data_IF_214837584994
#
_entry.id   IF_214837584994
#
_cell.length_a   1.000
_cell.length_b   1.000
_cell.length_c   1.000
_cell.angle_alpha   90.00
_cell.angle_beta   90.00
_cell.angle_gamma   90.00
#
_symmetry.space_group_name_H-M   'P 1'
#
loop_
_entity.id
_entity.type
_entity.pdbx_description
1 polymer ?
#
# COMPACT_ATOMS: atom_id res chain seq x y z
N UNK A 1 19.46 39.52 -66.68
CA UNK A 1 18.11 38.38 -66.71
C UNK A 1 18.56 37.60 -65.00
N UNK A 2 17.74 37.65 -64.49
CA UNK A 2 18.02 36.94 -62.71
C UNK A 2 17.42 35.73 -62.71
N UNK A 3 18.30 34.58 -62.95
CA UNK A 3 18.11 33.31 -62.31
C UNK A 3 17.57 33.42 -60.62
N UNK A 4 16.28 32.83 -60.75
CA UNK A 4 15.37 32.50 -59.07
C UNK A 4 15.61 31.20 -59.33
N UNK A 5 16.85 30.72 -58.46
CA UNK A 5 16.21 29.26 -58.51
C UNK A 5 15.36 28.29 -57.11
N UNK A 6 14.21 27.93 -57.91
CA UNK A 6 13.25 26.83 -57.12
C UNK A 6 14.24 25.90 -56.42
N UNK A 7 14.06 26.57 -54.71
CA UNK A 7 14.12 25.85 -53.96
C UNK A 7 13.37 24.65 -53.81
N UNK A 8 13.71 23.08 -53.71
CA UNK A 8 12.79 22.32 -53.86
C UNK A 8 12.19 21.96 -52.56
N UNK A 9 11.07 22.21 -51.89
CA UNK A 9 10.12 21.76 -50.86
C UNK A 9 10.04 20.35 -50.99
N UNK A 10 11.05 19.74 -50.11
CA UNK A 10 11.37 18.53 -49.58
C UNK A 10 9.96 18.16 -48.93
N UNK A 11 8.69 17.35 -49.15
CA UNK A 11 7.51 17.13 -48.24
C UNK A 11 7.93 16.12 -47.98
N UNK A 12 7.28 15.79 -47.00
CA UNK A 12 7.68 14.47 -45.69
C UNK A 12 6.88 13.64 -46.51
N UNK A 13 7.34 12.36 -46.12
CA UNK A 13 6.72 11.15 -47.58
C UNK A 13 5.86 10.79 -46.38
N UNK A 14 4.73 10.07 -46.87
CA UNK A 14 3.67 9.55 -46.26
C UNK A 14 3.84 8.24 -45.16
N UNK A 15 5.44 7.04 -45.87
CA UNK A 15 5.85 6.07 -45.49
C UNK A 15 6.47 6.78 -44.23
N UNK A 16 7.29 8.39 -44.00
CA UNK A 16 7.81 8.53 -42.96
C UNK A 16 6.83 8.77 -41.75
N UNK A 17 5.81 9.29 -41.61
CA UNK A 17 4.58 9.39 -41.28
C UNK A 17 4.43 7.96 -40.35
N UNK A 18 4.09 7.15 -41.45
CA UNK A 18 3.93 5.96 -41.02
C UNK A 18 4.74 5.08 -40.46
N UNK A 19 6.27 5.05 -40.57
CA UNK A 19 6.87 4.64 -39.56
C UNK A 19 7.10 4.99 -38.14
N UNK A 20 7.02 6.42 -38.06
CA UNK A 20 7.15 7.08 -36.76
C UNK A 20 5.69 6.52 -36.09
N UNK A 21 4.86 6.94 -36.32
CA UNK A 21 3.39 6.47 -35.63
C UNK A 21 3.64 5.02 -35.41
N UNK A 22 4.41 4.15 -36.10
CA UNK A 22 3.89 2.60 -35.90
C UNK A 22 5.01 2.43 -34.61
N UNK A 23 6.22 3.11 -34.34
CA UNK A 23 7.47 3.07 -33.22
C UNK A 23 6.64 3.87 -31.66
N UNK A 24 5.93 4.99 -32.00
CA UNK A 24 5.58 5.54 -31.36
C UNK A 24 3.92 5.13 -30.97
N UNK A 25 3.36 3.53 -31.49
CA UNK A 25 2.17 3.12 -31.08
C UNK A 25 2.99 2.55 -30.28
N UNK A 26 4.31 1.57 -30.50
CA UNK A 26 4.82 0.30 -29.57
C UNK A 26 4.97 0.95 -28.52
N UNK A 27 5.64 2.40 -28.21
CA UNK A 27 6.58 2.71 -26.97
C UNK A 27 5.10 2.83 -26.20
N UNK A 28 4.12 3.32 -26.56
CA UNK A 28 2.55 3.79 -25.93
C UNK A 28 2.25 2.60 -25.58
N UNK A 29 2.45 1.51 -26.17
CA UNK A 29 2.03 -0.21 -25.20
C UNK A 29 2.57 -0.05 -24.39
N UNK A 30 3.96 0.20 -24.00
CA UNK A 30 4.99 -0.05 -23.04
C UNK A 30 4.55 0.56 -22.33
N UNK A 31 4.34 2.06 -22.19
CA UNK A 31 4.04 2.55 -21.07
C UNK A 31 2.73 2.67 -20.50
N UNK A 32 1.79 2.19 -21.19
CA UNK A 32 0.31 2.06 -20.43
C UNK A 32 0.28 0.78 -19.51
N UNK A 33 1.14 -0.32 -20.20
CA UNK A 33 1.37 -1.27 -19.33
C UNK A 33 2.12 -0.90 -17.66
N UNK A 34 3.02 -0.04 -17.97
CA UNK A 34 3.82 -0.26 -17.00
C UNK A 34 4.02 1.44 -16.12
N UNK A 35 3.14 2.29 -16.33
CA UNK A 35 3.13 3.15 -15.33
C UNK A 35 1.82 2.73 -14.73
N UNK A 36 0.85 2.01 -14.97
CA UNK A 36 -0.17 1.60 -13.55
C UNK A 36 0.91 0.46 -12.71
N UNK A 37 1.43 -0.60 -13.33
CA UNK A 37 1.89 -1.10 -12.26
C UNK A 37 2.91 -0.25 -10.99
N UNK A 38 3.80 0.53 -11.59
CA UNK A 38 4.61 1.24 -10.95
C UNK A 38 3.66 2.19 -9.66
N UNK A 39 3.20 3.06 -10.23
CA UNK A 39 1.90 3.27 -8.92
C UNK A 39 1.14 2.38 -7.74
N UNK A 40 1.16 1.13 -8.37
CA UNK A 40 0.46 0.38 -7.63
C UNK A 40 1.84 -0.09 -6.48
N UNK A 41 2.85 -0.13 -6.78
CA UNK A 41 4.12 -0.77 -6.34
C UNK A 41 5.03 0.69 -5.29
N UNK A 42 4.98 1.53 -5.84
CA UNK A 42 4.63 2.49 -5.20
C UNK A 42 3.66 3.17 -3.74
N UNK A 43 2.29 2.47 -4.13
CA UNK A 43 1.28 2.61 -3.08
C UNK A 43 1.70 1.57 -1.95
N UNK A 44 2.08 0.30 -2.41
CA UNK A 44 2.41 -0.68 -1.72
C UNK A 44 3.49 -0.49 -0.46
N UNK A 45 4.75 0.35 -1.23
CA UNK A 45 5.16 0.69 -0.59
C UNK A 45 5.42 1.66 0.71
N UNK A 46 4.68 2.41 0.30
CA UNK A 46 3.98 3.42 1.09
C UNK A 46 3.32 2.66 2.46
N UNK A 47 2.06 1.96 2.32
CA UNK A 47 1.57 1.42 2.93
C UNK A 47 2.28 0.05 4.39
N UNK A 48 3.42 -0.16 3.42
CA UNK A 48 4.54 -1.05 4.35
C UNK A 48 5.43 -0.17 5.06
N UNK A 49 5.44 1.46 4.61
CA UNK A 49 5.98 1.90 5.88
C UNK A 49 5.11 2.68 6.81
N UNK A 50 4.04 2.90 6.63
CA UNK A 50 2.29 3.07 7.41
C UNK A 50 2.76 2.21 8.10
N UNK A 51 2.73 0.70 8.09
CA UNK A 51 2.65 0.10 9.11
C UNK A 51 3.68 -0.33 10.31
N UNK A 52 5.57 0.20 9.75
CA UNK A 52 6.01 0.09 10.16
C UNK A 52 5.91 1.12 11.12
N UNK A 53 6.01 2.51 10.72
CA UNK A 53 5.28 3.80 11.71
C UNK A 53 4.65 3.29 12.69
N UNK A 54 3.56 2.36 12.75
CA UNK A 54 2.45 2.15 13.14
C UNK A 54 3.12 1.55 14.37
N UNK A 55 4.06 0.37 13.85
CA UNK A 55 4.46 -0.28 14.88
C UNK A 55 5.55 -0.11 15.74
N UNK A 56 6.11 1.00 14.85
CA UNK A 56 7.20 1.68 16.39
C UNK A 56 6.61 2.81 17.02
N UNK A 57 5.33 3.46 16.66
CA UNK A 57 4.52 4.10 17.83
C UNK A 57 3.48 3.14 18.79
N UNK A 58 3.56 2.05 18.78
CA UNK A 58 2.98 1.52 19.24
C UNK A 58 4.01 0.87 20.42
N UNK A 59 5.43 0.38 19.86
CA UNK A 59 6.69 -0.10 20.74
C UNK A 59 6.69 0.97 21.39
N UNK A 60 6.76 2.58 20.83
CA UNK A 60 7.40 3.79 21.71
C UNK A 60 6.17 3.68 22.96
N UNK A 61 4.73 3.54 22.60
CA UNK A 61 3.68 3.20 23.50
C UNK A 61 4.07 2.29 24.73
N UNK A 62 4.39 1.16 24.25
CA UNK A 62 4.67 0.50 25.21
C UNK A 62 5.78 0.61 26.51
N UNK A 63 7.10 1.09 25.48
CA UNK A 63 7.75 1.80 26.49
C UNK A 63 8.22 2.50 27.02
N UNK A 64 7.06 3.29 27.20
CA UNK A 64 6.65 4.58 28.33
C UNK A 64 5.57 3.76 28.98
N UNK A 65 4.79 3.14 28.44
CA UNK A 65 3.69 2.56 29.74
C UNK A 65 3.55 1.13 30.52
N UNK A 66 5.12 0.71 30.63
CA UNK A 66 5.62 -0.60 31.52
C UNK A 66 5.50 -1.67 30.61
N UNK A 67 4.98 -1.70 29.34
CA UNK A 67 5.25 -2.41 28.02
C UNK A 67 4.00 -2.95 28.46
N UNK A 68 2.82 -2.44 28.47
CA UNK A 68 1.41 -2.05 28.75
C UNK A 68 0.74 -1.93 26.90
N UNK A 69 -0.04 -2.69 26.30
CA UNK A 69 -0.65 -2.01 24.99
C UNK A 69 -1.07 -1.10 24.77
N UNK A 70 -1.34 -0.09 23.98
CA UNK A 70 -2.76 0.84 23.80
C UNK A 70 -3.59 0.48 23.24
N UNK A 71 -4.52 0.99 23.79
CA UNK A 71 -6.18 0.22 22.91
C UNK A 71 -5.85 1.16 21.34
N UNK A 72 -6.22 0.22 20.34
CA UNK A 72 -5.94 0.48 19.12
C UNK A 72 -6.92 0.73 18.31
N UNK A 73 -7.38 1.69 18.69
CA UNK A 73 -8.47 2.40 18.12
C UNK A 73 -8.39 4.10 17.14
N UNK A 74 -9.50 4.58 16.77
CA UNK A 74 -9.28 5.77 16.00
C UNK A 74 -8.66 6.68 16.85
N UNK A 75 -9.13 7.21 18.44
CA UNK A 75 -8.33 8.12 19.26
C UNK A 75 -6.52 7.13 19.51
N UNK A 76 -6.59 6.32 19.47
CA UNK A 76 -5.09 5.85 18.93
C UNK A 76 -4.33 6.84 17.85
N UNK A 77 -4.96 6.50 16.75
CA UNK A 77 -4.59 7.33 15.49
C UNK A 77 -4.41 8.79 15.76
N UNK A 78 -5.55 9.18 15.78
CA UNK A 78 -5.44 10.98 16.63
C UNK A 78 -4.33 11.48 17.25
N UNK A 79 -4.53 10.61 18.51
CA UNK A 79 -3.15 10.80 19.54
C UNK A 79 -1.54 10.68 19.27
N UNK A 80 -1.52 10.04 18.61
CA UNK A 80 -0.30 9.32 18.61
C UNK A 80 0.83 8.77 16.83
N UNK A 81 -0.98 9.05 16.02
CA UNK A 81 -0.09 8.87 14.48
C UNK A 81 -0.41 10.29 13.39
N UNK A 82 -1.79 10.99 14.07
CA UNK A 82 -1.97 12.36 13.57
C UNK A 82 -1.34 13.36 14.19
N UNK A 83 -0.72 13.69 14.60
CA UNK A 83 0.49 14.35 16.07
C UNK A 83 1.21 15.88 14.94
N UNK A 84 0.78 16.61 15.27
CA UNK A 84 1.44 17.88 14.62
C UNK A 84 0.95 17.69 12.91
N UNK A 85 0.08 17.60 12.70
CA UNK A 85 -0.49 17.68 11.69
C UNK A 85 -0.24 16.61 10.22
N UNK A 86 0.74 15.42 11.29
CA UNK A 86 0.92 14.54 10.10
C UNK A 86 -0.47 13.49 9.69
N UNK A 87 -0.22 13.04 8.47
CA UNK A 87 -1.59 12.78 7.83
C UNK A 87 -1.50 11.10 7.98
N UNK A 88 -2.20 10.22 8.54
CA UNK A 88 -1.93 8.72 8.23
C UNK A 88 -3.35 7.88 7.85
N UNK A 89 -3.20 8.12 6.41
CA UNK A 89 -4.16 7.38 5.15
C UNK A 89 -3.56 6.66 4.28
N UNK A 90 -4.65 5.96 3.87
CA UNK A 90 -4.21 4.80 2.86
C UNK A 90 -4.56 5.99 1.45
N UNK A 91 -2.97 5.55 0.64
CA UNK A 91 -2.81 6.08 -0.80
C UNK A 91 -3.87 6.15 -1.53
N UNK A 92 -5.01 5.23 -1.40
CA UNK A 92 -5.95 5.16 -1.98
C UNK A 92 -7.59 6.16 -1.68
N UNK A 93 -7.01 7.54 -0.52
CA UNK A 93 -7.65 8.59 0.00
C UNK A 93 -8.30 8.47 1.51
N UNK A 94 -8.18 7.18 1.82
CA UNK A 94 -9.37 7.47 2.93
C UNK A 94 -8.47 7.09 4.12
N UNK A 95 -8.36 7.69 5.35
CA UNK A 95 -7.87 7.49 6.59
C UNK A 95 -7.69 6.05 7.04
N UNK A 96 -6.87 5.80 7.27
CA UNK A 96 -6.62 4.35 8.15
C UNK A 96 -7.42 3.61 9.71
N UNK A 97 -8.20 2.95 9.29
CA UNK A 97 -8.84 2.06 10.30
C UNK A 97 -8.21 1.15 11.15
N UNK A 98 -8.42 1.19 12.40
CA UNK A 98 -8.07 -0.12 13.16
C UNK A 98 -8.93 -0.89 13.47
N UNK A 99 -9.14 -2.37 12.88
CA UNK A 99 -9.67 -3.45 13.17
C UNK A 99 -9.14 -4.36 13.69
N UNK A 100 -9.90 -4.88 14.98
CA UNK A 100 -9.50 -5.92 15.57
C UNK A 100 -10.36 -7.66 15.20
N UNK A 101 -8.91 -7.83 14.69
CA UNK A 101 -9.24 -9.69 14.72
C UNK A 101 -9.70 -10.71 15.85
N UNK A 102 -10.89 -10.17 16.12
CA UNK A 102 -11.78 -11.51 17.00
C UNK A 102 -11.36 -12.81 17.03
N UNK A 103 -11.50 -13.74 17.97
CA UNK A 103 -11.60 -14.74 18.57
C UNK A 103 -9.88 -15.70 18.19
N UNK A 104 -9.99 -16.85 18.82
CA UNK A 104 -8.27 -17.33 19.34
C UNK A 104 -7.50 -18.05 18.20
N UNK A 105 -8.71 -18.52 16.83
CA UNK A 105 -8.10 -19.27 15.90
C UNK A 105 -6.86 -18.64 14.87
N UNK A 106 -5.90 -19.15 14.37
CA UNK A 106 -5.27 -18.68 13.58
C UNK A 106 -6.23 -17.74 12.19
N UNK A 107 -5.67 -17.29 11.33
CA UNK A 107 -6.21 -16.17 10.61
C UNK A 107 -5.63 -16.18 9.33
N UNK A 108 -5.26 -16.91 8.43
CA UNK A 108 -4.54 -16.93 7.15
C UNK A 108 -4.58 -16.12 6.43
N UNK A 109 -3.09 -15.34 5.69
CA UNK A 109 -2.93 -14.57 5.07
C UNK A 109 -3.45 -14.61 3.61
N UNK A 110 -4.53 -15.24 3.28
CA UNK A 110 -5.70 -15.95 1.99
C UNK A 110 -6.95 -15.88 2.40
N UNK A 111 -7.18 -15.48 3.68
CA UNK A 111 -8.72 -14.74 4.26
C UNK A 111 -8.94 -13.78 3.67
N UNK A 112 -10.67 -13.58 3.78
CA UNK A 112 -11.00 -12.12 2.62
C UNK A 112 -10.48 -11.32 3.31
N UNK A 113 -10.45 -11.00 4.64
CA UNK A 113 -10.10 -9.31 5.22
C UNK A 113 -8.82 -8.76 4.46
N UNK A 114 -7.70 -10.10 3.96
CA UNK A 114 -6.29 -9.38 3.11
C UNK A 114 -7.04 -9.45 1.61
N UNK A 115 -7.14 -10.45 1.26
CA UNK A 115 -7.47 -10.51 -0.37
C UNK A 115 -8.51 -9.50 -1.22
N UNK A 116 -9.82 -9.55 -0.24
CA UNK A 116 -10.39 -9.10 -0.76
C UNK A 116 -10.37 -7.14 0.17
N UNK A 117 -9.17 -7.04 0.33
CA UNK A 117 -8.96 -5.23 1.03
C UNK A 117 -9.31 -4.23 -0.15
N UNK A 118 -9.07 -4.65 -1.74
CA UNK A 118 -9.10 -3.67 -2.18
C UNK A 118 -10.58 -3.55 -3.22
N UNK A 119 -11.44 -4.19 -2.57
CA UNK A 119 -12.76 -4.02 -3.50
C UNK A 119 -13.65 -3.00 -3.05
N UNK A 120 -13.13 -1.83 -1.93
CA UNK A 120 -13.56 -0.51 -2.04
C UNK A 120 -12.38 0.35 -1.02
N UNK A 121 -12.94 1.42 -1.58
CA UNK A 121 -11.83 2.61 -0.82
C UNK A 121 -11.99 2.36 0.76
N UNK A 122 -12.81 1.89 1.20
CA UNK A 122 -13.05 1.92 2.72
C UNK A 122 -12.72 0.20 3.21
N UNK A 123 -12.59 -0.70 2.34
CA UNK A 123 -11.57 -1.90 2.82
C UNK A 123 -10.22 -1.78 2.71
N UNK A 124 -9.90 -0.62 1.62
CA UNK A 124 -8.75 -0.49 1.36
C UNK A 124 -7.74 0.36 2.42
N UNK A 125 -8.63 0.96 3.34
CA UNK A 125 -8.18 1.94 4.53
C UNK A 125 -7.98 0.85 5.69
N UNK A 126 -8.17 -0.74 6.16
CA UNK A 126 -8.14 -1.25 6.67
C UNK A 126 -7.23 -1.98 7.54
N UNK A 127 -6.32 -1.22 8.48
CA UNK A 127 -5.13 -2.59 9.11
C UNK A 127 -5.76 -3.21 10.50
N UNK A 128 -5.47 -4.56 9.88
CA UNK A 128 -5.84 -6.09 11.14
C UNK A 128 -5.06 -5.80 12.42
N UNK A 129 -5.38 -6.04 13.46
CA UNK A 129 -4.52 -6.20 14.77
C UNK A 129 -5.01 -7.41 15.54
N UNK A 130 -4.26 -8.07 16.10
CA UNK A 130 -4.17 -9.18 17.26
C UNK A 130 -3.77 -9.21 18.36
N UNK A 131 -4.33 -9.17 19.17
CA UNK A 131 -3.37 -9.17 20.40
C UNK A 131 -2.90 -10.50 21.03
N UNK A 132 -1.80 -10.82 21.06
CA UNK A 132 -0.80 -11.58 21.50
C UNK A 132 -0.79 -12.41 20.53
N UNK A 133 -1.79 -12.13 19.28
CA UNK A 133 -0.91 -12.49 17.89
C UNK A 133 0.15 -12.59 17.36
N UNK A 134 1.07 -13.76 16.30
CA UNK A 134 1.96 -13.67 15.46
C UNK A 134 2.18 -14.08 14.12
N UNK A 135 3.25 -12.70 13.53
CA UNK A 135 3.18 -13.07 12.06
C UNK A 135 3.99 -14.02 11.93
N UNK A 136 3.16 -15.04 11.42
CA UNK A 136 3.91 -16.57 11.15
C UNK A 136 3.96 -16.50 9.55
N UNK A 137 4.94 -16.02 8.81
CA UNK A 137 5.02 -16.39 7.48
C UNK A 137 5.20 -17.85 6.86
N UNK A 138 5.82 -18.60 7.84
CA UNK A 138 6.22 -20.37 7.70
C UNK A 138 4.66 -20.86 7.08
N UNK A 139 3.90 -20.33 7.81
CA UNK A 139 2.28 -20.86 7.76
C UNK A 139 1.11 -19.83 6.98
N UNK A 140 2.07 -19.00 6.47
CA UNK A 140 1.19 -17.73 5.85
C UNK A 140 -0.24 -17.29 6.57
N UNK A 141 0.14 -16.86 7.86
CA UNK A 141 -1.08 -16.87 9.15
C UNK A 141 -1.00 -16.24 9.67
N UNK A 142 -1.55 -15.37 10.56
CA UNK A 142 -1.23 -14.50 11.88
C UNK A 142 -2.00 -15.50 13.04
N UNK A 143 -1.15 -16.06 13.91
CA UNK A 143 -1.47 -17.22 15.06
C UNK A 143 -2.34 -16.48 15.76
N UNK A 144 -3.35 -17.31 16.53
CA UNK A 144 -3.84 -17.23 17.75
C UNK A 144 -3.50 -16.29 18.87
N UNK A 145 -4.38 -15.57 19.40
CA UNK A 145 -4.44 -14.28 20.35
C UNK A 145 -4.36 -14.64 21.69
N UNK A 146 -4.27 -13.65 22.45
CA UNK A 146 -4.69 -14.00 24.02
C UNK A 146 -4.87 -12.10 24.54
N UNK A 147 -5.78 -11.44 24.42
CA UNK A 147 -6.29 -10.11 24.83
C UNK A 147 -5.53 -9.74 25.95
N UNK A 148 -4.89 -10.46 27.08
CA UNK A 148 -3.64 -10.15 28.41
C UNK A 148 -2.56 -10.03 27.77
N UNK A 149 -2.01 -10.48 26.48
CA UNK A 149 -0.65 -10.65 26.29
C UNK A 149 -0.31 -8.85 25.58
N UNK A 150 1.25 -8.93 26.23
CA UNK A 150 1.98 -7.30 26.31
C UNK A 150 2.65 -7.35 24.28
N UNK A 151 2.00 -8.56 23.43
CA UNK A 151 2.47 -7.84 21.97
C UNK A 151 1.42 -8.06 21.07
N UNK A 152 1.45 -7.64 20.38
CA UNK A 152 0.70 -7.47 18.89
C UNK A 152 0.92 -7.67 17.17
N UNK A 153 -0.13 -8.37 16.96
CA UNK A 153 0.55 -8.69 15.52
C UNK A 153 -0.06 -7.59 14.95
N UNK A 154 -0.06 -7.24 13.43
CA UNK A 154 -0.60 -5.88 13.18
C UNK A 154 -0.05 -6.27 11.72
N UNK A 155 -1.62 -6.12 10.78
CA UNK A 155 -1.39 -6.97 8.76
C UNK A 155 -2.68 -5.61 8.46
N UNK A 156 -2.08 -5.89 6.97
CA UNK A 156 -2.94 -5.31 6.14
C UNK A 156 -2.43 -6.26 4.57
N UNK A 157 -3.30 -6.51 4.01
CA UNK A 157 -3.24 -6.76 2.59
C UNK A 157 -2.56 -5.52 1.64
N UNK A 158 -2.22 -6.31 0.59
CA UNK A 158 -1.50 -5.35 -0.14
C UNK A 158 -2.04 -5.29 -1.51
N UNK A 159 -2.14 -3.84 -2.69
CA UNK A 159 -2.56 -4.10 -3.85
C UNK A 159 -1.97 -5.19 -4.93
N UNK A 160 -0.43 -5.07 -4.93
CA UNK A 160 0.01 -6.15 -5.99
C UNK A 160 0.12 -7.33 -5.40
N UNK A 161 -0.84 -8.00 -4.04
CA UNK A 161 -0.78 -8.58 -3.73
C UNK A 161 -0.39 -9.79 -2.22
N UNK A 162 -0.78 -10.42 -1.39
CA UNK A 162 0.29 -10.66 -0.34
C UNK A 162 -0.08 -10.09 1.07
N UNK A 163 0.61 -9.89 1.84
CA UNK A 163 0.16 -9.27 3.04
C UNK A 163 1.28 -8.70 4.40
N UNK A 164 1.55 -7.71 4.17
CA UNK A 164 2.24 -6.92 5.33
C UNK A 164 1.95 -7.67 6.50
N UNK A 165 2.90 -7.83 7.26
CA UNK A 165 2.32 -8.19 8.50
C UNK A 165 4.05 -7.91 10.04
N UNK A 166 3.59 -7.07 10.96
CA UNK A 166 4.61 -6.89 11.70
C UNK A 166 4.00 -6.90 12.86
N UNK A 167 5.15 -7.19 14.20
CA UNK A 167 4.86 -7.52 15.51
C UNK A 167 5.23 -6.25 16.39
N UNK A 168 4.57 -5.52 17.16
CA UNK A 168 4.98 -5.02 18.36
C UNK A 168 4.85 -5.33 19.54
#
# INVERSE_FOLDING_TARGET
MNNVRKQKDEGFTIIEVVLVLAIAALIMLMVFIALPALQRNQRDTTRKNDISRLQSTVNNYKSTNRGSLPTLNAAFITAYMQRDGDQFADPAGEDYTLVNLTGTGNVAFTDARFTDTYSTPSNAARIFYRVGGKCDFASSQITGGSATARKVAIAKGLEGGGVQCVEA
#
